data_IF_952738170966
#
_entry.id   IF_952738170966
#
_cell.length_a   1.000
_cell.length_b   1.000
_cell.length_c   1.000
_cell.angle_alpha   90.00
_cell.angle_beta   90.00
_cell.angle_gamma   90.00
#
_symmetry.space_group_name_H-M   'P 1'
#
loop_
_entity.id
_entity.type
_entity.pdbx_description
1 polymer ?
#
# COMPACT_ATOMS: atom_id res chain seq x y z
N UNK A 1 0.70 -34.31 14.62
CA UNK A 1 1.24 -33.23 13.02
C UNK A 1 0.12 -31.70 13.56
N UNK A 2 1.18 -31.13 13.86
CA UNK A 2 0.88 -29.43 13.86
C UNK A 2 -0.02 -29.01 12.53
N UNK A 3 -0.64 -28.88 12.03
CA UNK A 3 -0.74 -27.93 10.87
C UNK A 3 -1.23 -26.32 11.25
N UNK A 4 -0.21 -25.56 10.95
CA UNK A 4 0.31 -24.43 11.03
C UNK A 4 -0.79 -23.64 9.56
N UNK A 5 -2.05 -23.47 9.84
CA UNK A 5 -2.73 -22.47 9.14
C UNK A 5 -1.58 -20.73 8.89
N UNK A 6 -1.51 -20.98 7.72
CA UNK A 6 -1.03 -18.74 7.56
C UNK A 6 -1.88 -18.04 7.66
N UNK A 7 -2.18 -17.13 9.28
CA UNK A 7 -2.97 -16.32 8.98
C UNK A 7 -2.84 -14.86 8.42
N UNK A 8 -1.92 -15.03 7.36
CA UNK A 8 -1.74 -14.04 6.57
C UNK A 8 -2.75 -13.94 5.49
N UNK A 9 -3.50 -12.92 5.61
CA UNK A 9 -4.57 -11.92 4.49
C UNK A 9 -4.03 -11.01 3.96
N UNK A 10 -4.71 -10.86 2.71
CA UNK A 10 -3.63 -9.99 1.67
C UNK A 10 -4.39 -8.50 2.19
N UNK A 11 -3.31 -7.60 1.96
CA UNK A 11 -3.75 -6.33 2.59
C UNK A 11 -5.32 -5.54 2.39
N UNK A 12 -5.54 -5.70 0.75
CA UNK A 12 -7.01 -5.30 0.24
C UNK A 12 -8.11 -5.90 0.90
N UNK A 13 -8.01 -7.06 1.57
CA UNK A 13 -9.01 -7.57 2.31
C UNK A 13 -9.22 -7.55 3.83
N UNK A 14 -7.81 -6.38 4.23
CA UNK A 14 -7.77 -6.62 5.55
C UNK A 14 -8.44 -5.15 6.22
N UNK A 15 -8.25 -4.45 5.08
CA UNK A 15 -8.72 -3.23 5.95
C UNK A 15 -9.90 -2.14 4.86
N UNK A 16 -10.54 -1.72 4.92
CA UNK A 16 -11.57 -0.33 4.34
C UNK A 16 -10.51 0.78 3.61
N UNK A 17 -10.52 1.23 2.28
CA UNK A 17 -10.08 2.23 2.08
C UNK A 17 -10.36 3.68 2.67
N UNK A 18 -9.31 4.35 3.54
CA UNK A 18 -9.20 5.77 4.11
C UNK A 18 -10.01 6.56 2.87
N UNK A 19 -10.97 6.78 3.54
CA UNK A 19 -11.82 7.76 2.60
C UNK A 19 -12.03 9.75 3.38
N UNK A 20 -11.05 10.44 2.34
CA UNK A 20 -11.26 11.54 3.32
C UNK A 20 -11.62 12.46 1.84
N UNK A 21 -12.63 14.37 2.36
CA UNK A 21 -13.08 14.79 2.07
C UNK A 21 -12.61 15.93 1.88
N UNK A 22 -12.64 17.10 1.57
CA UNK A 22 -11.58 18.40 1.44
C UNK A 22 -13.11 19.09 0.56
N UNK A 23 -12.65 20.30 0.81
CA UNK A 23 -13.04 21.21 0.31
C UNK A 23 -12.22 21.67 -1.59
N UNK A 24 -12.71 21.33 -2.40
CA UNK A 24 -11.60 22.17 -3.64
C UNK A 24 -11.97 23.59 -3.84
N UNK A 25 -11.28 24.36 -3.48
CA UNK A 25 -10.92 25.81 -3.70
C UNK A 25 -9.95 26.10 -4.99
N UNK A 26 -10.98 26.02 -6.35
CA UNK A 26 -10.32 26.50 -7.44
C UNK A 26 -10.90 27.76 -7.14
N UNK A 27 -10.56 28.54 -8.63
CA UNK A 27 -10.67 29.87 -9.06
C UNK A 27 -11.77 30.04 -9.17
N UNK A 28 -12.76 29.33 -10.15
CA UNK A 28 -14.07 29.17 -10.11
C UNK A 28 -14.88 29.29 -8.89
N UNK A 29 -14.44 28.49 -8.06
CA UNK A 29 -15.34 28.09 -6.67
C UNK A 29 -14.83 29.21 -5.49
N UNK A 30 -14.08 29.94 -5.49
CA UNK A 30 -13.52 31.28 -5.11
C UNK A 30 -14.79 32.45 -5.58
N UNK A 31 -14.66 32.79 -6.78
CA UNK A 31 -15.21 33.72 -7.87
C UNK A 31 -16.60 33.37 -7.72
N UNK A 32 -17.17 32.40 -7.63
CA UNK A 32 -18.79 32.04 -7.10
C UNK A 32 -19.01 32.47 -5.45
N UNK A 33 -18.05 31.86 -4.72
CA UNK A 33 -18.40 31.86 -3.01
C UNK A 33 -18.42 33.58 -2.83
N UNK A 34 -17.61 34.41 -3.80
CA UNK A 34 -17.11 35.56 -3.77
C UNK A 34 -18.31 36.72 -4.16
N UNK A 35 -19.03 36.14 -5.37
CA UNK A 35 -20.46 36.38 -5.74
C UNK A 35 -21.81 36.22 -4.75
N UNK A 36 -21.71 35.06 -4.38
CA UNK A 36 -22.67 35.07 -3.66
C UNK A 36 -22.58 35.78 -2.08
N UNK A 37 -21.48 35.60 -1.59
CA UNK A 37 -21.35 37.15 -0.73
C UNK A 37 -21.63 38.34 -1.02
N UNK A 38 -20.98 38.87 -2.03
CA UNK A 38 -21.61 40.39 -2.19
C UNK A 38 -22.83 40.70 -2.76
N UNK A 39 -23.52 39.43 -3.50
CA UNK A 39 -24.84 39.83 -3.61
C UNK A 39 -26.03 39.95 -2.17
N UNK A 40 -25.42 39.08 -0.92
CA UNK A 40 -25.94 39.03 0.27
C UNK A 40 -26.35 40.35 1.02
N UNK A 41 -27.42 40.57 1.13
CA UNK A 41 -27.83 41.78 2.02
C UNK A 41 -27.67 41.38 3.46
N UNK A 42 -26.72 41.85 3.82
CA UNK A 42 -26.55 41.72 5.35
C UNK A 42 -27.35 42.41 6.26
N UNK A 43 -28.21 43.16 6.19
CA UNK A 43 -28.91 44.52 7.18
C UNK A 43 -30.26 43.14 7.26
N UNK A 44 -30.32 42.54 6.49
CA UNK A 44 -31.54 41.22 6.88
C UNK A 44 -30.91 40.81 8.22
N UNK A 45 -30.18 40.25 8.39
CA UNK A 45 -29.85 39.54 9.26
C UNK A 45 -29.91 40.47 10.72
N UNK A 46 -28.99 41.63 10.58
CA UNK A 46 -29.06 42.75 11.71
C UNK A 46 -30.78 43.48 12.41
N UNK A 47 -31.67 43.19 11.24
CA UNK A 47 -33.44 43.42 11.66
C UNK A 47 -33.66 42.10 12.27
N UNK A 48 -32.82 41.12 11.88
CA UNK A 48 -33.52 39.70 12.28
C UNK A 48 -33.35 39.27 13.29
N UNK A 49 -32.03 39.47 14.04
CA UNK A 49 -31.39 39.11 15.63
C UNK A 49 -31.45 39.75 16.14
N UNK A 50 -31.64 39.88 17.76
CA UNK A 50 -31.91 40.68 18.73
C UNK A 50 -30.32 41.24 19.59
N UNK A 51 -29.95 39.70 19.32
CA UNK A 51 -28.38 40.21 20.65
C UNK A 51 -27.37 39.95 18.94
N UNK A 52 -25.75 39.93 19.46
CA UNK A 52 -24.61 40.34 19.00
C UNK A 52 -24.33 38.52 18.71
N UNK A 53 -24.59 38.21 19.57
CA UNK A 53 -24.21 36.53 19.57
C UNK A 53 -25.33 35.97 18.57
N UNK A 54 -26.82 35.95 18.93
CA UNK A 54 -27.81 35.60 17.62
C UNK A 54 -27.18 36.18 16.02
N UNK A 55 -27.03 37.57 16.06
CA UNK A 55 -26.59 38.07 14.91
C UNK A 55 -24.98 37.30 14.47
N UNK A 56 -24.42 36.88 14.95
CA UNK A 56 -23.08 36.15 14.60
C UNK A 56 -23.35 34.78 14.60
N UNK A 57 -24.00 34.11 15.10
CA UNK A 57 -24.73 32.69 14.64
C UNK A 57 -25.21 32.64 13.57
N UNK A 58 -25.90 33.82 13.23
CA UNK A 58 -26.79 33.56 12.03
C UNK A 58 -26.19 33.84 10.42
N UNK A 59 -25.12 34.90 10.77
CA UNK A 59 -24.25 35.45 9.62
C UNK A 59 -22.99 34.39 9.53
N UNK A 60 -22.86 33.37 10.69
CA UNK A 60 -21.08 32.28 10.09
C UNK A 60 -22.34 30.94 10.14
N UNK A 61 -23.22 30.81 10.36
CA UNK A 61 -24.34 29.79 9.50
C UNK A 61 -24.70 29.76 8.23
N UNK A 62 -24.40 31.59 7.66
CA UNK A 62 -25.11 31.58 6.36
C UNK A 62 -24.09 31.48 5.70
N UNK A 63 -22.75 32.21 5.97
CA UNK A 63 -21.08 31.81 5.36
C UNK A 63 -20.77 30.92 5.16
N UNK A 64 -21.49 29.97 6.22
CA UNK A 64 -20.90 27.99 6.12
C UNK A 64 -22.38 27.55 5.09
N UNK A 65 -23.30 28.03 4.62
CA UNK A 65 -23.89 27.51 3.78
C UNK A 65 -23.66 28.34 2.33
N UNK A 66 -23.35 29.31 2.56
CA UNK A 66 -22.12 29.67 1.19
C UNK A 66 -21.48 28.82 0.48
N UNK A 67 -20.67 28.41 1.59
CA UNK A 67 -19.46 27.82 1.53
C UNK A 67 -19.47 26.41 0.90
N UNK A 68 -20.95 25.80 1.16
CA UNK A 68 -21.47 24.49 0.73
C UNK A 68 -21.92 24.68 -0.27
N UNK A 69 -22.30 25.37 -0.58
CA UNK A 69 -23.06 25.69 -2.13
C UNK A 69 -21.84 26.14 -3.10
N UNK A 70 -20.95 26.65 -2.97
CA UNK A 70 -20.47 27.40 -3.80
C UNK A 70 -18.81 26.39 -4.14
N UNK A 71 -18.29 26.14 -2.77
CA UNK A 71 -17.02 25.16 -3.04
C UNK A 71 -17.55 23.78 -3.30
N UNK A 72 -17.18 22.93 -4.12
CA UNK A 72 -17.95 21.51 -4.39
C UNK A 72 -16.88 20.76 -3.31
N UNK A 73 -17.08 19.65 -2.72
CA UNK A 73 -16.74 18.62 -2.09
C UNK A 73 -15.97 17.46 -2.85
N UNK A 74 -15.26 17.88 -2.61
CA UNK A 74 -14.45 16.40 -3.31
C UNK A 74 -13.47 15.47 -2.12
N UNK A 75 -13.74 14.38 -2.55
CA UNK A 75 -13.35 13.09 -1.90
C UNK A 75 -11.60 12.08 -2.11
N UNK A 76 -10.87 11.75 -1.50
CA UNK A 76 -9.81 11.61 -1.73
C UNK A 76 -9.74 9.89 -1.12
N UNK A 77 -9.44 9.41 -1.92
CA UNK A 77 -9.45 7.33 -0.96
C UNK A 77 -8.02 7.34 -1.25
N UNK A 78 -7.67 6.75 -0.72
CA UNK A 78 -6.49 6.09 -0.20
C UNK A 78 -6.21 4.18 0.21
N UNK A 79 -5.98 3.52 0.27
CA UNK A 79 -5.67 2.20 0.47
C UNK A 79 -4.64 2.16 0.95
N UNK A 80 -4.22 0.77 1.78
CA UNK A 80 -3.31 0.73 2.02
C UNK A 80 -2.41 -0.11 1.51
N UNK A 81 -2.17 -0.38 0.31
CA UNK A 81 -1.27 -0.71 -0.82
C UNK A 81 -0.95 0.60 -1.54
N UNK A 82 -1.22 1.80 -1.16
CA UNK A 82 -0.71 3.12 -1.74
C UNK A 82 0.65 2.78 -2.06
N UNK A 83 0.86 3.11 -3.39
CA UNK A 83 2.70 3.12 -3.58
C UNK A 83 2.78 3.90 -2.71
N UNK A 84 4.14 4.08 -1.68
CA UNK A 84 4.87 4.61 -0.93
C UNK A 84 5.91 5.61 -1.44
N UNK A 85 6.57 4.64 -2.61
CA UNK A 85 7.15 5.71 -3.45
C UNK A 85 6.49 6.95 -4.66
N UNK A 86 4.60 6.96 -3.98
CA UNK A 86 4.63 8.00 -5.00
C UNK A 86 4.08 9.19 -4.82
N UNK A 87 4.75 10.43 -4.59
CA UNK A 87 4.85 11.48 -3.84
C UNK A 87 3.74 12.35 -3.96
N UNK A 88 4.12 13.31 -3.67
CA UNK A 88 3.24 14.39 -4.05
C UNK A 88 3.52 15.57 -5.22
N UNK A 89 5.26 14.98 -5.48
CA UNK A 89 5.80 15.71 -6.51
C UNK A 89 5.30 14.57 -8.20
N UNK A 90 5.22 13.44 -8.06
CA UNK A 90 5.14 12.46 -8.83
C UNK A 90 3.17 12.81 -9.02
N UNK A 91 2.79 13.06 -8.17
CA UNK A 91 1.40 13.54 -8.67
C UNK A 91 1.56 14.86 -8.97
N UNK A 92 2.11 15.73 -8.82
CA UNK A 92 2.25 17.21 -9.86
C UNK A 92 2.95 16.85 -11.19
N UNK A 93 4.04 16.12 -11.45
CA UNK A 93 4.05 15.87 -12.75
C UNK A 93 3.56 14.92 -13.66
N UNK A 94 2.56 13.79 -12.99
CA UNK A 94 1.28 13.39 -13.51
C UNK A 94 0.38 14.40 -14.29
N UNK A 95 -0.32 15.21 -13.60
CA UNK A 95 -0.87 15.94 -13.76
C UNK A 95 -0.25 17.45 -15.10
N UNK A 96 0.99 17.63 -14.66
CA UNK A 96 1.48 18.66 -16.09
C UNK A 96 1.69 17.40 -17.54
N UNK A 97 1.60 16.06 -17.10
CA UNK A 97 1.54 15.70 -18.35
C UNK A 97 0.24 15.58 -18.94
N UNK A 98 -0.89 15.50 -18.20
CA UNK A 98 -1.93 14.78 -18.45
C UNK A 98 -2.65 16.30 -19.12
N UNK A 99 -2.19 17.37 -18.43
CA UNK A 99 -2.27 19.18 -18.81
C UNK A 99 -2.11 18.83 -19.95
N UNK A 100 -0.75 18.67 -20.32
CA UNK A 100 -0.17 19.14 -21.93
C UNK A 100 -0.80 18.00 -23.16
N UNK A 101 -1.41 16.93 -22.05
CA UNK A 101 -2.34 16.33 -23.20
C UNK A 101 -3.36 16.41 -23.60
N UNK A 102 -4.11 17.48 -22.87
CA UNK A 102 -5.16 18.42 -23.27
C UNK A 102 -4.85 19.27 -23.94
N UNK A 103 -3.80 20.12 -23.79
CA UNK A 103 -3.65 21.11 -24.29
C UNK A 103 -3.02 20.44 -26.21
N UNK A 104 -2.92 19.47 -26.38
CA UNK A 104 -2.70 19.20 -27.92
C UNK A 104 -1.07 19.06 -28.29
N UNK A 105 -0.11 19.77 -27.35
CA UNK A 105 1.17 20.56 -27.75
C UNK A 105 1.68 18.91 -27.62
N UNK A 106 2.33 18.08 -28.56
CA UNK A 106 2.95 17.38 -28.93
C UNK A 106 4.19 17.18 -28.53
N UNK A 107 4.76 18.38 -28.11
CA UNK A 107 6.45 18.65 -28.00
C UNK A 107 6.29 18.33 -26.50
N UNK A 108 5.93 19.57 -25.63
CA UNK A 108 5.36 19.79 -24.15
C UNK A 108 5.03 18.49 -23.35
N UNK A 109 3.54 17.35 -23.98
CA UNK A 109 3.75 16.41 -23.75
C UNK A 109 4.61 14.92 -23.99
N UNK A 110 5.57 14.96 -24.53
CA UNK A 110 6.60 14.49 -24.96
C UNK A 110 7.59 14.68 -23.45
N UNK A 111 8.15 15.78 -23.66
CA UNK A 111 8.78 16.33 -22.74
C UNK A 111 8.26 15.71 -20.96
N UNK A 112 6.94 16.15 -21.22
CA UNK A 112 6.39 16.02 -19.50
C UNK A 112 6.31 14.27 -19.25
N UNK A 113 6.08 14.01 -20.28
CA UNK A 113 5.93 12.12 -20.28
C UNK A 113 6.91 11.64 -19.90
N UNK A 114 8.40 12.24 -20.35
CA UNK A 114 9.64 11.89 -20.59
C UNK A 114 10.02 11.69 -18.39
N UNK A 115 9.78 13.55 -18.28
CA UNK A 115 10.11 13.96 -17.07
C UNK A 115 9.42 12.99 -15.90
N UNK A 116 8.24 12.38 -15.89
CA UNK A 116 7.28 11.96 -15.35
C UNK A 116 7.94 10.02 -15.25
N UNK A 117 8.18 9.77 -16.17
CA UNK A 117 8.88 8.76 -16.41
C UNK A 117 10.26 8.61 -16.19
N UNK A 118 11.25 9.23 -15.73
CA UNK A 118 12.24 9.17 -15.70
C UNK A 118 11.85 9.51 -13.31
N UNK A 119 11.18 10.52 -12.87
CA UNK A 119 10.76 10.57 -11.58
C UNK A 119 10.10 9.34 -11.33
N UNK A 120 9.41 8.79 -12.02
CA UNK A 120 9.00 7.65 -11.40
C UNK A 120 10.15 5.91 -10.98
N UNK A 121 11.02 6.64 -11.99
CA UNK A 121 11.90 5.43 -11.74
C UNK A 121 13.23 5.69 -11.03
N UNK A 122 13.47 7.23 -10.72
CA UNK A 122 13.99 7.74 -9.58
C UNK A 122 13.39 7.27 -8.26
N UNK A 123 12.37 7.67 -8.16
CA UNK A 123 11.35 7.54 -6.88
C UNK A 123 11.66 6.16 -6.51
N UNK A 124 11.34 4.75 -7.46
CA UNK A 124 10.67 3.64 -7.32
C UNK A 124 12.75 3.46 -6.82
N UNK A 125 13.77 3.49 -7.11
CA UNK A 125 14.80 3.49 -7.05
C UNK A 125 15.31 3.72 -5.38
N UNK A 126 15.08 4.94 -5.60
CA UNK A 126 15.55 5.31 -3.86
C UNK A 126 15.05 4.60 -2.84
N UNK A 127 13.84 4.83 -3.32
CA UNK A 127 12.68 3.65 -2.20
C UNK A 127 13.04 2.24 -2.19
N UNK A 128 13.57 1.42 -3.31
CA UNK A 128 14.05 0.32 -2.97
C UNK A 128 15.75 0.56 -2.21
N UNK A 129 16.50 1.28 -2.14
CA UNK A 129 17.69 1.50 -1.73
C UNK A 129 17.66 1.49 -0.07
N UNK A 130 16.61 2.91 -0.03
CA UNK A 130 16.13 3.02 1.19
C UNK A 130 15.76 1.76 2.31
N UNK A 131 14.85 0.43 1.51
CA UNK A 131 14.41 -0.15 2.03
C UNK A 131 15.30 -1.34 2.23
N UNK A 132 16.68 -1.66 0.75
CA UNK A 132 17.50 -2.15 1.40
C UNK A 132 18.57 -2.04 2.48
N UNK A 133 18.95 -0.79 2.51
CA UNK A 133 19.94 -0.43 4.05
C UNK A 133 18.99 -0.66 5.02
N UNK A 134 18.06 -0.58 5.44
CA UNK A 134 16.68 -1.26 6.34
C UNK A 134 17.23 -2.64 6.89
N UNK A 135 17.32 -3.46 5.96
CA UNK A 135 17.06 -4.59 5.77
C UNK A 135 18.28 -5.21 5.87
N UNK A 136 19.78 -4.61 5.54
CA UNK A 136 20.99 -5.01 5.70
C UNK A 136 21.70 -4.17 6.66
N UNK A 137 21.22 -3.37 7.80
CA UNK A 137 21.52 -3.27 8.92
C UNK A 137 22.06 -4.43 9.65
N UNK A 138 22.69 -4.11 10.50
CA UNK A 138 23.22 -5.13 11.57
C UNK A 138 22.00 -4.95 13.09
N UNK A 139 21.28 -4.64 12.56
CA UNK A 139 19.75 -3.85 13.30
C UNK A 139 19.03 -4.93 13.69
N UNK A 140 18.40 -5.44 14.63
CA UNK A 140 17.17 -6.43 14.31
C UNK A 140 16.01 -5.54 14.47
N UNK A 141 16.07 -4.80 15.31
CA UNK A 141 14.81 -3.98 15.14
C UNK A 141 14.87 -3.38 13.90
N UNK A 142 15.61 -2.37 13.26
CA UNK A 142 15.84 -1.56 11.66
C UNK A 142 15.02 -3.03 10.70
N UNK A 143 15.72 -4.15 10.50
CA UNK A 143 15.01 -5.45 9.68
C UNK A 143 13.67 -5.80 10.14
N UNK A 144 12.98 -5.74 11.41
CA UNK A 144 11.74 -6.05 11.84
C UNK A 144 10.91 -4.67 11.25
N UNK A 145 11.62 -3.38 11.08
CA UNK A 145 10.67 -2.21 10.78
C UNK A 145 10.29 -2.04 9.27
N UNK A 146 11.63 -2.43 8.41
CA UNK A 146 11.40 -3.13 7.26
C UNK A 146 10.20 -4.18 7.13
N UNK A 147 10.59 -5.17 7.26
CA UNK A 147 9.44 -6.53 6.94
C UNK A 147 7.79 -5.57 7.55
N UNK A 148 8.09 -4.90 8.85
CA UNK A 148 6.63 -4.47 8.88
C UNK A 148 6.29 -3.21 7.64
N UNK A 149 7.39 -2.70 7.16
CA UNK A 149 6.97 -1.44 6.39
C UNK A 149 6.06 -2.29 4.94
N UNK A 150 6.75 -3.19 4.89
CA UNK A 150 6.38 -4.25 3.45
C UNK A 150 5.43 -4.90 3.44
N UNK A 151 5.03 -5.46 4.58
CA UNK A 151 3.94 -6.50 5.33
C UNK A 151 2.74 -5.07 5.60
N UNK A 152 3.12 -4.05 5.89
CA UNK A 152 2.23 -3.16 6.28
C UNK A 152 1.66 -4.02 8.09
N UNK A 153 2.10 -4.38 8.54
CA UNK A 153 2.29 -5.24 10.15
C UNK A 153 2.04 -4.21 11.02
N UNK A 154 0.77 -3.99 11.05
CA UNK A 154 0.07 -3.53 12.28
C UNK A 154 0.74 -4.54 13.72
N UNK A 155 1.39 -4.17 14.88
CA UNK A 155 1.50 -5.31 15.95
C UNK A 155 0.13 -5.14 16.56
N UNK A 156 -0.71 -6.11 16.86
CA UNK A 156 -2.27 -6.48 17.45
C UNK A 156 -1.47 -6.25 18.84
N UNK A 157 -2.37 -5.56 19.79
CA UNK A 157 -2.35 -5.84 21.15
C UNK A 157 -2.26 -7.49 21.48
N UNK A 158 -1.22 -8.09 22.15
CA UNK A 158 -1.41 -9.21 22.39
C UNK A 158 -2.91 -9.91 22.99
N UNK A 159 -3.52 -10.66 22.39
CA UNK A 159 -4.36 -11.46 23.11
C UNK A 159 -3.46 -12.52 24.08
N UNK A 160 -4.41 -11.78 25.43
CA UNK A 160 -3.53 -12.95 25.83
C UNK A 160 -3.86 -14.13 26.59
N UNK A 161 -2.91 -15.32 25.34
CA UNK A 161 -2.66 -16.42 25.40
C UNK A 161 -1.59 -16.34 26.28
N UNK A 162 -1.59 -16.27 27.09
CA UNK A 162 -0.07 -16.29 28.14
C UNK A 162 -0.10 -17.94 28.24
N UNK A 163 0.56 -18.61 27.63
CA UNK A 163 1.35 -19.30 27.76
C UNK A 163 2.72 -19.62 27.25
N UNK A 164 3.34 -19.01 28.44
CA UNK A 164 5.02 -18.87 28.30
C UNK A 164 5.78 -20.21 27.87
N UNK A 165 5.04 -21.42 28.20
CA UNK A 165 5.77 -22.66 28.11
C UNK A 165 5.69 -23.14 26.60
N UNK A 166 4.46 -22.29 26.15
CA UNK A 166 4.53 -22.62 24.29
C UNK A 166 5.42 -21.98 23.72
N UNK A 167 6.13 -20.74 24.12
CA UNK A 167 7.20 -20.34 23.29
C UNK A 167 8.57 -21.02 23.58
N UNK A 168 8.85 -21.86 24.55
CA UNK A 168 9.89 -22.80 25.33
C UNK A 168 9.82 -23.94 25.02
N UNK A 169 8.32 -24.37 24.17
CA UNK A 169 8.24 -25.55 23.64
C UNK A 169 8.42 -25.43 22.02
N UNK A 170 8.28 -24.41 21.02
CA UNK A 170 8.67 -23.71 19.86
C UNK A 170 10.25 -23.93 19.92
N UNK A 171 11.10 -23.17 21.16
CA UNK A 171 12.11 -22.84 20.70
C UNK A 171 13.02 -24.70 20.81
N UNK A 172 12.47 -25.14 22.22
CA UNK A 172 13.06 -26.19 21.73
C UNK A 172 12.87 -27.32 20.38
N UNK A 173 11.69 -27.55 20.19
CA UNK A 173 11.49 -28.03 18.82
C UNK A 173 11.99 -27.51 16.92
N UNK A 174 12.74 -26.46 17.64
CA UNK A 174 12.97 -25.60 16.30
C UNK A 174 14.52 -25.72 16.67
N UNK A 175 15.28 -25.78 17.92
CA UNK A 175 16.69 -26.05 18.19
C UNK A 175 16.83 -27.46 18.29
N UNK A 176 16.01 -28.63 17.60
CA UNK A 176 15.74 -29.44 18.21
C UNK A 176 17.55 -30.24 17.61
N UNK A 177 17.60 -29.59 16.24
CA UNK A 177 18.51 -30.15 15.39
C UNK A 177 19.92 -29.09 15.40
N UNK A 178 19.76 -28.06 16.38
CA UNK A 178 20.94 -27.58 16.19
C UNK A 178 22.28 -28.17 17.94
N UNK A 179 21.59 -29.07 18.96
CA UNK A 179 22.16 -29.45 19.94
C UNK A 179 22.37 -30.76 19.70
N UNK A 180 22.70 -31.42 18.23
CA UNK A 180 22.81 -32.88 18.03
C UNK A 180 24.68 -33.06 17.52
N UNK A 181 25.34 -31.79 17.48
CA UNK A 181 26.47 -31.76 16.71
C UNK A 181 27.64 -30.95 17.95
N UNK A 182 27.75 -32.34 18.64
CA UNK A 182 29.03 -32.07 19.71
C UNK A 182 30.25 -32.93 19.17
N UNK A 183 30.38 -32.71 18.17
CA UNK A 183 31.93 -33.34 17.81
C UNK A 183 31.71 -34.52 17.43
N UNK A 184 32.83 -34.88 16.93
CA UNK A 184 33.14 -36.71 15.59
C UNK A 184 32.77 -37.41 16.31
N UNK A 185 32.77 -38.10 17.74
CA UNK A 185 32.92 -39.21 18.18
C UNK A 185 31.80 -39.76 19.33
N UNK A 186 30.33 -39.02 19.05
CA UNK A 186 29.35 -39.56 19.63
C UNK A 186 27.93 -39.82 18.78
N UNK A 187 28.36 -40.71 17.66
CA UNK A 187 27.09 -42.00 16.94
C UNK A 187 25.70 -42.23 17.89
N UNK A 188 24.72 -41.86 18.36
CA UNK A 188 23.91 -42.96 19.01
C UNK A 188 23.96 -43.41 17.59
N UNK A 189 24.25 -44.75 17.75
CA UNK A 189 23.88 -46.43 17.52
C UNK A 189 22.03 -46.37 17.51
N UNK A 190 21.25 -45.65 16.87
CA UNK A 190 19.89 -45.99 16.97
C UNK A 190 19.66 -47.12 16.02
N UNK A 191 18.93 -48.01 16.73
CA UNK A 191 18.54 -49.48 15.52
C UNK A 191 18.16 -48.75 14.25
N UNK A 192 18.85 -49.48 13.48
CA UNK A 192 18.20 -49.65 11.86
C UNK A 192 16.78 -50.36 11.86
N UNK A 193 16.30 -49.60 11.53
CA UNK A 193 14.67 -50.34 11.22
C UNK A 193 14.78 -50.32 9.95
N UNK A 194 15.19 -51.38 9.62
CA UNK A 194 15.26 -51.87 7.75
C UNK A 194 13.95 -51.80 7.27
N UNK A 195 13.61 -50.69 6.71
CA UNK A 195 12.39 -50.56 5.57
C UNK A 195 12.95 -50.89 4.27
N UNK A 196 13.35 -51.68 3.71
CA UNK A 196 13.32 -52.62 2.67
C UNK A 196 13.32 -51.86 1.41
N UNK A 197 14.23 -51.86 0.64
CA UNK A 197 14.47 -51.15 -0.98
C UNK A 197 13.42 -52.27 -1.43
N UNK A 198 12.63 -51.22 -2.14
CA UNK A 198 11.98 -51.95 -3.29
C UNK A 198 12.09 -50.98 -4.42
N UNK A 199 13.29 -50.87 -5.34
CA UNK A 199 13.63 -50.65 -6.41
C UNK A 199 12.49 -50.32 -7.32
N UNK A 200 11.95 -49.18 -8.04
CA UNK A 200 10.68 -49.09 -8.87
C UNK A 200 11.82 -49.04 -10.42
N UNK A 201 11.21 -49.97 -11.11
CA UNK A 201 12.28 -50.07 -12.72
C UNK A 201 12.16 -49.14 -13.42
N UNK A 202 13.52 -48.80 -13.71
CA UNK A 202 14.02 -47.98 -14.84
C UNK A 202 13.05 -48.38 -16.48
N UNK A 203 12.19 -47.21 -16.61
CA UNK A 203 11.70 -47.04 -17.85
C UNK A 203 12.94 -47.02 -18.99
N UNK A 204 13.02 -48.19 -19.95
CA UNK A 204 14.26 -47.96 -21.04
C UNK A 204 13.64 -47.19 -22.30
N UNK A 205 14.73 -46.53 -22.82
CA UNK A 205 14.17 -45.88 -23.99
C UNK A 205 13.43 -46.72 -25.04
N UNK A 206 12.54 -46.05 -25.51
CA UNK A 206 12.17 -45.79 -26.82
C UNK A 206 11.65 -44.45 -27.26
N UNK A 207 12.14 -44.25 -28.69
CA UNK A 207 11.48 -43.11 -28.79
C UNK A 207 9.99 -42.74 -30.00
N UNK A 208 10.07 -41.37 -29.27
CA UNK A 208 8.85 -40.99 -30.44
C UNK A 208 8.26 -39.77 -30.24
N UNK A 209 8.14 -39.27 -31.85
CA UNK A 209 8.51 -37.74 -32.03
C UNK A 209 7.18 -37.33 -31.45
N UNK A 210 6.95 -35.89 -31.11
CA UNK A 210 5.60 -35.21 -30.69
C UNK A 210 5.67 -33.76 -31.16
N UNK A 211 5.97 -33.17 -32.20
CA UNK A 211 5.11 -32.04 -32.53
C UNK A 211 5.12 -30.74 -31.26
N UNK A 212 6.14 -29.72 -31.72
CA UNK A 212 5.29 -28.70 -31.51
C UNK A 212 4.52 -27.74 -31.87
N UNK A 213 3.74 -26.97 -30.93
CA UNK A 213 2.31 -26.29 -31.15
C UNK A 213 2.61 -25.33 -31.44
N UNK A 214 2.00 -24.55 -32.74
CA UNK A 214 2.08 -23.15 -33.06
C UNK A 214 2.13 -21.59 -32.55
N UNK A 215 2.91 -21.16 -32.57
CA UNK A 215 2.48 -19.51 -32.41
C UNK A 215 1.17 -18.84 -32.76
N UNK A 216 0.30 -18.55 -32.01
CA UNK A 216 -0.34 -17.19 -32.71
C UNK A 216 -0.19 -16.16 -33.36
N UNK A 217 0.22 -16.19 -34.54
CA UNK A 217 0.55 -14.41 -35.01
C UNK A 217 -0.67 -13.31 -35.12
N UNK A 218 -0.16 -12.35 -34.73
CA UNK A 218 -1.25 -10.68 -34.62
C UNK A 218 -2.10 -10.70 -35.69
N UNK A 219 -3.22 -10.52 -35.25
CA UNK A 219 -4.50 -9.95 -35.98
C UNK A 219 -4.11 -8.24 -37.00
N UNK A 220 -4.56 -8.32 -37.81
CA UNK A 220 -4.24 -7.28 -38.32
C UNK A 220 -5.39 -6.38 -38.46
N UNK A 221 -4.79 -4.79 -38.78
CA UNK A 221 -5.75 -3.66 -38.24
C UNK A 221 -6.67 -3.44 -38.12
#
# INVERSE_FOLDING_TARGET
MVHLIPSYRQKLKLCKPVVRKFKKWTSEAREKLQACLDCTDWDVFKSATNSLDEYTEAVTSYISFCEDSCVPTSTRVSFNNDKPWFTAELRQLRRQKDQAFESEDKVLYKESKYRFSKAVRDAKRLYFEKLQQQLSANDSASVWRGVRQITNYKPKTPHSMNDHRLADEFNDYCCRFECQWDGPDSIPHSPIILHQSTSPPSPSSAGAHASVPPIPAPHPR
#
